data_IF_585936959830
#
_entry.id   IF_585936959830
#
_cell.length_a   1.000
_cell.length_b   1.000
_cell.length_c   1.000
_cell.angle_alpha   90.00
_cell.angle_beta   90.00
_cell.angle_gamma   90.00
#
_symmetry.space_group_name_H-M   'P 1'
#
loop_
_entity.id
_entity.type
_entity.pdbx_description
1 polymer ?
#
# COMPACT_ATOMS: atom_id res chain seq x y z
N UNK A 1 -16.63 1.12 -6.91
CA UNK A 1 -15.26 1.78 -6.34
C UNK A 1 -14.83 1.45 -5.50
N UNK A 2 -15.46 1.04 -4.15
CA UNK A 2 -15.19 0.97 -2.70
C UNK A 2 -14.70 -0.32 -2.93
N UNK A 3 -15.69 -0.99 -3.12
CA UNK A 3 -15.48 -3.04 -3.42
C UNK A 3 -13.84 -2.80 -4.44
N UNK A 4 -13.40 -2.42 -5.45
CA UNK A 4 -12.30 -2.89 -5.43
C UNK A 4 -11.33 -1.94 -4.82
N UNK A 5 -11.50 -0.82 -4.16
CA UNK A 5 -10.62 -0.31 -2.83
C UNK A 5 -10.43 -0.93 -2.06
N UNK A 6 -11.35 -1.96 -1.62
CA UNK A 6 -11.38 -2.89 -0.73
C UNK A 6 -10.62 -3.87 -0.63
N UNK A 7 -10.75 -4.83 -2.26
CA UNK A 7 -10.39 -5.80 -2.66
C UNK A 7 -8.34 -5.51 -2.72
N UNK A 8 -8.44 -4.18 -3.17
CA UNK A 8 -6.86 -4.23 -3.32
C UNK A 8 -6.14 -4.07 -1.79
N UNK A 9 -7.03 -3.32 -0.99
CA UNK A 9 -6.23 -2.93 0.54
C UNK A 9 -6.31 -4.57 1.10
N UNK A 10 -7.22 -5.22 1.21
CA UNK A 10 -7.15 -6.99 1.66
C UNK A 10 -5.73 -7.96 0.79
N UNK A 11 -5.59 -7.38 -0.12
CA UNK A 11 -4.49 -7.69 -0.87
C UNK A 11 -3.09 -7.84 -0.40
N UNK A 12 -3.26 -6.18 -0.16
CA UNK A 12 -1.84 -5.97 0.62
C UNK A 12 -1.93 -6.02 1.76
N UNK A 13 -2.91 -5.97 3.04
CA UNK A 13 -3.03 -6.54 4.16
C UNK A 13 -1.83 -7.69 4.02
N UNK A 14 -2.82 -8.86 2.85
CA UNK A 14 -2.22 -10.20 2.85
C UNK A 14 -0.91 -10.65 2.39
N UNK A 15 -0.74 -9.84 0.94
CA UNK A 15 0.69 -9.62 1.01
C UNK A 15 2.01 -9.24 1.78
N UNK A 16 1.85 -8.04 2.88
CA UNK A 16 2.60 -8.10 4.08
C UNK A 16 2.57 -8.86 5.13
N UNK A 17 1.61 -9.55 5.02
CA UNK A 17 1.73 -10.83 6.19
C UNK A 17 2.30 -11.88 5.51
N UNK A 18 1.94 -12.19 4.42
CA UNK A 18 2.38 -13.17 4.00
C UNK A 18 3.83 -13.30 3.35
N UNK A 19 3.99 -12.51 2.95
CA UNK A 19 5.77 -12.49 3.02
C UNK A 19 6.37 -12.87 4.10
N UNK A 20 6.50 -12.14 5.09
CA UNK A 20 7.08 -12.55 6.12
C UNK A 20 7.11 -14.48 6.76
N UNK A 21 6.02 -15.11 6.52
CA UNK A 21 6.08 -16.55 6.71
C UNK A 21 6.68 -17.21 5.46
N UNK A 22 6.90 -16.73 3.82
CA UNK A 22 7.43 -17.48 2.94
C UNK A 22 8.84 -16.93 2.19
N UNK A 23 9.47 -16.01 3.21
CA UNK A 23 10.70 -15.36 2.88
C UNK A 23 11.57 -15.17 4.04
N UNK A 24 12.51 -16.11 4.44
CA UNK A 24 13.54 -15.51 5.59
C UNK A 24 14.32 -13.98 5.36
N UNK A 25 13.10 -13.11 6.08
CA UNK A 25 13.38 -11.65 6.21
C UNK A 25 13.87 -11.03 7.16
N UNK A 26 14.87 -10.48 7.44
CA UNK A 26 15.44 -9.28 8.90
C UNK A 26 14.22 -8.95 9.65
N UNK A 27 14.54 -8.96 11.13
CA UNK A 27 13.44 -8.82 11.70
C UNK A 27 12.72 -7.50 12.11
N UNK A 28 14.09 -6.62 11.14
CA UNK A 28 12.87 -5.00 10.87
C UNK A 28 12.06 -4.82 10.06
N UNK A 29 12.67 -5.74 8.93
CA UNK A 29 11.80 -5.88 7.45
C UNK A 29 10.75 -6.31 8.27
N UNK A 30 10.24 -7.34 8.77
CA UNK A 30 9.10 -7.94 9.45
C UNK A 30 8.14 -6.78 10.25
N UNK A 31 8.98 -6.29 11.21
CA UNK A 31 8.36 -5.13 11.53
C UNK A 31 7.42 -4.15 11.11
N UNK A 32 8.19 -3.53 9.66
CA UNK A 32 7.65 -2.43 9.00
C UNK A 32 6.29 -2.98 8.01
N UNK A 33 6.42 -4.31 7.74
CA UNK A 33 5.65 -5.03 6.85
C UNK A 33 4.41 -5.19 7.84
N UNK A 34 4.77 -5.77 9.41
CA UNK A 34 3.36 -5.77 9.81
C UNK A 34 2.61 -4.26 10.75
N UNK A 35 3.18 -3.49 10.89
CA UNK A 35 3.08 -1.72 10.66
C UNK A 35 2.29 -1.57 9.21
N UNK A 36 2.81 -1.96 8.70
CA UNK A 36 1.92 -1.19 7.08
C UNK A 36 0.59 -2.47 6.86
N UNK A 37 0.82 -3.55 7.23
CA UNK A 37 0.00 -4.71 7.34
C UNK A 37 -1.31 -4.04 8.27
N UNK A 38 -1.08 -3.52 9.52
CA UNK A 38 -1.61 -2.81 11.01
C UNK A 38 -2.51 -1.44 10.16
N UNK A 39 -1.56 -0.58 9.59
CA UNK A 39 -2.32 0.55 9.13
C UNK A 39 -3.01 0.50 7.48
N UNK A 40 -3.50 -0.44 7.11
CA UNK A 40 -4.04 -0.77 5.91
C UNK A 40 -5.37 -1.64 6.41
N UNK A 41 -5.28 -2.41 7.81
CA UNK A 41 -6.22 -2.85 8.09
C UNK A 41 -6.97 -1.48 8.84
N UNK A 42 -6.43 -0.52 9.83
CA UNK A 42 -6.75 0.62 10.28
C UNK A 42 -7.89 1.47 8.98
N UNK A 43 -7.42 1.89 8.18
CA UNK A 43 -8.00 2.31 6.83
C UNK A 43 -8.88 1.85 6.29
N UNK A 44 -8.86 0.03 6.34
CA UNK A 44 -9.96 -0.50 5.94
C UNK A 44 -11.01 -0.65 6.83
N UNK A 45 -10.89 -1.00 8.04
CA UNK A 45 -11.85 -0.64 9.01
C UNK A 45 -12.74 0.57 8.59
N UNK A 46 -12.14 1.60 9.01
CA UNK A 46 -12.81 3.08 8.30
C UNK A 46 -13.36 3.13 7.42
N UNK A 47 -12.97 2.66 6.17
CA UNK A 47 -13.69 2.37 4.65
C UNK A 47 -14.64 1.69 4.90
N UNK A 48 -14.76 0.30 5.88
CA UNK A 48 -16.41 0.10 5.81
C UNK A 48 -17.23 -0.05 7.10
N UNK A 49 -16.96 1.41 7.81
CA UNK A 49 -17.74 2.43 8.46
C UNK A 49 -18.09 3.45 7.73
N UNK A 50 -17.84 3.43 6.78
CA UNK A 50 -18.26 4.71 6.00
C UNK A 50 -17.69 5.58 6.56
N UNK A 51 -16.54 5.76 7.18
CA UNK A 51 -15.96 7.42 7.07
C UNK A 51 -15.08 8.30 6.52
N UNK A 52 -15.29 8.92 6.00
CA UNK A 52 -14.70 9.91 4.94
C UNK A 52 -12.94 10.17 4.75
N UNK A 53 -12.78 10.32 6.16
CA UNK A 53 -11.31 10.56 6.75
C UNK A 53 -10.43 9.15 6.36
N UNK A 54 -11.18 8.42 5.95
CA UNK A 54 -10.50 7.12 5.34
C UNK A 54 -9.39 7.52 4.02
N UNK A 55 -10.36 8.16 3.11
CA UNK A 55 -9.56 8.67 1.78
C UNK A 55 -8.30 9.27 1.60
N UNK A 56 -8.26 10.18 2.59
CA UNK A 56 -6.83 11.25 2.52
C UNK A 56 -5.96 10.67 3.22
N UNK A 57 -6.61 9.59 4.25
CA UNK A 57 -5.34 8.45 5.02
C UNK A 57 -5.17 7.73 4.79
N UNK A 58 -5.75 7.03 3.12
CA UNK A 58 -5.10 5.49 2.37
C UNK A 58 -4.30 7.03 1.44
N UNK A 59 -4.52 7.91 0.83
CA UNK A 59 -3.47 8.75 0.23
C UNK A 59 -2.59 8.77 0.64
N UNK A 60 -2.26 9.56 1.80
CA UNK A 60 -1.13 9.40 2.49
C UNK A 60 -0.40 8.13 3.25
N UNK A 61 -0.83 7.22 3.11
CA UNK A 61 -0.41 5.70 3.37
C UNK A 61 0.35 5.37 2.52
N UNK A 62 -0.75 5.31 1.39
CA UNK A 62 0.00 4.61 0.06
C UNK A 62 1.25 5.35 -0.69
N UNK A 63 0.97 6.88 -0.51
CA UNK A 63 2.45 7.82 -1.03
C UNK A 63 3.36 7.06 -0.11
N UNK A 64 3.38 7.47 0.87
CA UNK A 64 4.24 6.94 2.13
C UNK A 64 5.01 5.35 1.45
N UNK A 65 4.00 4.37 1.37
CA UNK A 65 4.28 2.96 1.08
C UNK A 65 5.15 2.78 -0.26
N UNK A 66 4.38 3.85 -1.44
CA UNK A 66 5.37 4.22 -2.70
C UNK A 66 6.48 4.43 -2.70
N UNK A 67 6.66 5.36 -1.73
CA UNK A 67 7.89 5.66 -1.79
C UNK A 67 9.12 5.00 -1.73
N UNK A 68 8.13 4.02 -0.54
CA UNK A 68 9.24 2.97 0.29
C UNK A 68 9.53 1.61 -0.97
N UNK A 69 8.77 1.23 -1.56
CA UNK A 69 9.07 0.43 -2.45
C UNK A 69 9.29 0.63 -3.62
N UNK A 70 9.62 1.78 -4.24
CA UNK A 70 9.86 2.77 -5.32
C UNK A 70 11.54 2.70 -5.15
N UNK A 71 11.86 2.65 -4.11
CA UNK A 71 13.79 2.13 -3.84
C UNK A 71 13.96 1.00 -4.12
N UNK A 72 13.44 -0.35 -4.14
CA UNK A 72 13.56 -1.39 -4.25
C UNK A 72 13.38 -1.44 -6.17
N UNK A 73 12.75 -0.44 -7.20
CA UNK A 73 12.52 -0.37 -8.66
C UNK A 73 13.11 0.16 -9.03
N UNK A 74 13.29 1.49 -8.16
CA UNK A 74 14.62 2.55 -9.06
C UNK A 74 16.04 2.77 -8.52
N UNK A 75 16.68 2.41 -8.61
CA UNK A 75 18.51 3.09 -7.71
C UNK A 75 18.59 4.62 -7.63
N UNK A 76 19.20 5.29 -6.93
CA UNK A 76 19.54 6.51 -6.66
C UNK A 76 20.19 7.18 -8.18
N UNK A 77 20.94 6.47 -8.77
CA UNK A 77 21.39 6.46 -10.45
C UNK A 77 20.54 6.61 -11.11
N UNK A 78 18.98 5.85 -10.73
CA UNK A 78 18.21 5.84 -12.56
C UNK A 78 17.97 4.43 -13.02
N UNK A 79 19.14 3.66 -12.22
CA UNK A 79 19.43 2.20 -12.91
C UNK A 79 17.33 1.73 -12.37
N UNK A 80 17.20 0.43 -13.45
CA UNK A 80 16.52 -0.59 -12.45
C UNK A 80 17.26 -1.04 -11.18
N UNK A 81 16.14 -1.37 -10.30
CA UNK A 81 16.85 -1.98 -8.86
C UNK A 81 16.88 -3.78 -9.27
N UNK A 82 18.27 -3.86 -8.58
CA UNK A 82 18.20 -5.71 -8.88
C UNK A 82 16.82 -6.62 -8.61
N UNK A 83 15.83 -6.10 -7.48
CA UNK A 83 14.36 -6.42 -7.37
C UNK A 83 13.53 -6.02 -7.98
N UNK A 84 13.51 -4.94 -8.70
CA UNK A 84 12.61 -4.01 -9.52
C UNK A 84 11.52 -5.31 -10.25
N UNK A 85 11.80 -6.14 -10.53
CA UNK A 85 11.05 -7.09 -11.30
C UNK A 85 9.47 -7.41 -10.14
N UNK A 86 10.30 -7.87 -9.15
CA UNK A 86 9.50 -8.15 -7.81
C UNK A 86 8.70 -7.54 -7.40
N UNK A 87 9.18 -6.21 -7.39
CA UNK A 87 8.26 -5.36 -6.62
C UNK A 87 7.59 -3.92 -7.44
N UNK A 88 7.81 -4.37 -8.84
CA UNK A 88 7.40 -3.34 -9.52
C UNK A 88 5.39 -3.77 -9.82
N UNK A 89 4.92 -5.00 -8.97
CA UNK A 89 3.54 -5.45 -9.30
C UNK A 89 3.07 -4.84 -7.99
N UNK A 90 3.63 -5.00 -6.62
CA UNK A 90 3.60 -4.42 -5.45
C UNK A 90 3.59 -2.72 -5.94
N UNK A 91 4.05 -2.14 -6.25
CA UNK A 91 4.35 -0.61 -6.65
C UNK A 91 3.04 -0.34 -7.17
N UNK A 92 2.54 -1.03 -8.20
CA UNK A 92 1.52 -0.73 -8.86
C UNK A 92 0.11 -1.02 -8.38
N UNK A 93 0.28 -1.84 -7.14
CA UNK A 93 -1.10 -2.29 -6.07
C UNK A 93 -1.21 -0.86 -5.66
N UNK A 94 -0.44 -0.32 -4.65
CA UNK A 94 -0.06 0.47 -3.95
C UNK A 94 -0.55 1.97 -4.69
N UNK A 95 0.33 2.42 -5.88
CA UNK A 95 -0.41 3.31 -6.79
C UNK A 95 -1.59 3.28 -6.87
N UNK A 96 -2.43 2.52 -7.43
CA UNK A 96 -4.03 1.89 -7.66
C UNK A 96 -4.48 2.49 -6.41
N UNK A 97 -4.45 1.81 -5.28
CA UNK A 97 -5.29 2.53 -4.28
C UNK A 97 -4.61 3.60 -3.92
N UNK A 98 -3.90 4.45 -3.90
CA UNK A 98 -3.28 5.82 -3.55
C UNK A 98 -4.26 6.67 -4.39
N UNK A 99 -4.53 6.39 -5.84
CA UNK A 99 -4.97 7.15 -7.11
C UNK A 99 -6.56 7.00 -6.40
N UNK A 100 -7.52 5.42 -6.27
CA UNK A 100 -8.50 5.38 -6.26
C UNK A 100 -9.24 6.06 -5.00
N UNK A 101 -8.00 5.83 -3.95
CA UNK A 101 -8.66 6.67 -2.55
C UNK A 101 -8.92 8.23 -2.51
N UNK A 102 -7.27 9.18 -3.83
CA UNK A 102 -7.84 10.18 -3.67
C UNK A 102 -9.10 10.42 -4.78
N UNK A 103 -9.17 9.98 -5.99
CA UNK A 103 -10.40 10.31 -6.63
C UNK A 103 -11.82 10.53 -5.95
N UNK A 104 -11.82 8.92 -4.72
CA UNK A 104 -12.98 8.95 -3.85
C UNK A 104 -13.22 10.03 -3.11
N UNK A 105 -12.03 10.65 -2.19
CA UNK A 105 -11.81 11.85 -1.43
C UNK A 105 -12.42 13.11 -2.34
N UNK A 106 -11.97 13.54 -3.75
CA UNK A 106 -12.42 14.47 -4.68
C UNK A 106 -13.76 14.69 -5.03
N UNK A 107 -14.24 13.52 -5.50
CA UNK A 107 -15.62 12.97 -6.07
C UNK A 107 -16.81 13.03 -4.45
N UNK A 108 -16.37 13.15 -3.26
CA UNK A 108 -17.15 13.09 -2.24
C UNK A 108 -16.87 14.78 -1.81
N UNK A 109 -16.23 15.46 -1.96
CA UNK A 109 -16.00 16.62 -1.34
C UNK A 109 -17.11 17.28 -2.60
N UNK A 110 -17.24 17.32 -4.17
CA UNK A 110 -17.93 17.59 -4.99
C UNK A 110 -19.85 17.67 -4.77
#
# INVERSE_FOLDING_TARGET
MDKVLTGLIVLLIIGYVGINLVAPLPRFLVGENIVLAVAYAAGLAWLLRGSRATYPYLVALAGFNAGRVSRSVVEPTGAPGRLAAQHVPLLLVVLLVALLALYQDLRKRQ
#
